data_IF_728957252336
#
_entry.id   IF_728957252336
#
_cell.length_a   1.000
_cell.length_b   1.000
_cell.length_c   1.000
_cell.angle_alpha   90.00
_cell.angle_beta   90.00
_cell.angle_gamma   90.00
#
_symmetry.space_group_name_H-M   'P 1'
#
loop_
_entity.id
_entity.type
_entity.pdbx_description
1 polymer ?
#
# COMPACT_ATOMS: atom_id res chain seq x y z
N UNK A 1 -10.55 9.45 8.72
CA UNK A 1 -9.85 8.44 8.05
C UNK A 1 -7.76 8.74 8.37
N UNK A 2 -6.89 7.73 8.58
CA UNK A 2 -5.58 8.18 8.84
C UNK A 2 -5.05 8.11 7.36
N UNK A 3 -3.78 8.55 7.20
CA UNK A 3 -3.09 8.91 5.80
C UNK A 3 -2.69 7.19 5.51
N UNK A 4 -2.31 6.45 6.20
CA UNK A 4 -1.87 4.97 6.54
C UNK A 4 -2.63 3.99 6.54
N UNK A 5 -4.09 4.39 6.12
CA UNK A 5 -5.27 3.82 6.20
C UNK A 5 -5.92 3.76 4.65
N UNK A 6 -5.24 4.24 3.59
CA UNK A 6 -5.90 4.09 2.28
C UNK A 6 -4.84 2.99 1.51
N UNK A 7 -4.97 2.06 0.74
CA UNK A 7 -4.44 1.22 -0.20
C UNK A 7 -3.62 2.20 -1.63
N UNK A 8 -2.36 2.09 -0.82
CA UNK A 8 -1.83 2.80 -2.28
C UNK A 8 -1.94 2.65 -3.83
N UNK A 9 -2.31 0.98 -3.86
CA UNK A 9 -2.08 0.40 -5.73
C UNK A 9 -3.74 0.48 -5.91
N UNK A 10 -4.64 0.76 -4.73
CA UNK A 10 -6.02 1.19 -4.96
C UNK A 10 -6.24 2.39 -5.54
N UNK A 11 -6.04 3.18 -4.45
CA UNK A 11 -5.90 4.69 -5.06
C UNK A 11 -4.66 5.05 -5.98
N UNK A 12 -3.91 4.61 -6.18
CA UNK A 12 -2.95 4.90 -7.45
C UNK A 12 -3.46 4.74 -8.87
N UNK A 13 -3.67 3.50 -8.62
CA UNK A 13 -4.80 2.90 -10.11
C UNK A 13 -6.30 3.92 -10.33
N UNK A 14 -6.74 4.18 -9.58
CA UNK A 14 -7.92 4.92 -9.76
C UNK A 14 -7.26 6.44 -10.46
N UNK A 15 -6.61 7.07 -9.65
CA UNK A 15 -6.06 8.44 -9.88
C UNK A 15 -5.52 8.34 -11.43
N UNK A 16 -4.82 7.34 -11.57
CA UNK A 16 -4.21 7.09 -13.49
C UNK A 16 -5.20 6.80 -14.07
N UNK A 17 -6.24 5.98 -13.77
CA UNK A 17 -7.71 5.70 -14.70
C UNK A 17 -8.34 7.37 -14.92
N UNK A 18 -8.33 8.20 -13.99
CA UNK A 18 -9.07 9.21 -14.28
C UNK A 18 -8.52 9.95 -14.85
N UNK A 19 -6.81 10.37 -14.84
CA UNK A 19 -6.42 11.49 -15.37
C UNK A 19 -5.99 10.48 -17.04
N UNK A 20 -6.17 9.64 -17.64
CA UNK A 20 -6.35 8.82 -19.00
C UNK A 20 -7.57 8.78 -19.13
N UNK A 21 -8.80 9.20 -18.89
CA UNK A 21 -10.12 9.21 -19.07
C UNK A 21 -10.70 10.74 -18.89
N UNK A 22 -10.36 11.61 -18.40
CA UNK A 22 -10.88 12.98 -17.83
C UNK A 22 -10.54 13.95 -19.69
N UNK A 23 -9.58 13.55 -20.40
CA UNK A 23 -9.51 14.26 -21.55
C UNK A 23 -9.94 13.97 -22.76
N UNK A 24 -11.08 12.77 -22.23
CA UNK A 24 -11.83 12.47 -23.89
C UNK A 24 -13.40 12.75 -22.87
N UNK A 25 -13.83 13.76 -21.92
CA UNK A 25 -14.67 14.20 -21.60
C UNK A 25 -15.02 15.76 -21.59
N UNK A 26 -16.04 15.95 -21.64
CA UNK A 26 -16.55 17.38 -21.55
C UNK A 26 -16.20 18.69 -20.30
N UNK A 27 -15.05 19.81 -20.66
CA UNK A 27 -14.73 20.11 -19.43
C UNK A 27 -15.73 20.36 -18.14
N UNK A 28 -16.85 20.85 -18.83
CA UNK A 28 -17.85 20.98 -17.95
C UNK A 28 -18.33 20.08 -16.86
N UNK A 29 -17.81 18.40 -17.02
CA UNK A 29 -17.90 17.58 -16.40
C UNK A 29 -16.80 17.15 -15.06
N UNK A 30 -15.21 17.93 -15.42
CA UNK A 30 -14.66 17.54 -14.67
C UNK A 30 -14.93 17.61 -12.80
N UNK A 31 -15.51 18.32 -12.44
CA UNK A 31 -16.18 18.45 -10.85
C UNK A 31 -17.33 17.42 -10.74
N UNK A 32 -17.61 16.97 -11.41
CA UNK A 32 -18.47 15.88 -10.72
C UNK A 32 -17.74 14.66 -10.69
N UNK A 33 -16.84 14.40 -12.07
CA UNK A 33 -15.91 13.17 -12.19
C UNK A 33 -14.94 13.77 -10.44
N UNK A 34 -14.41 14.78 -10.63
CA UNK A 34 -13.51 14.94 -9.23
C UNK A 34 -14.54 14.44 -8.01
N UNK A 35 -15.13 14.98 -7.86
CA UNK A 35 -16.28 13.93 -6.59
C UNK A 35 -16.69 12.84 -6.60
N UNK A 36 -16.84 11.94 -7.96
CA UNK A 36 -17.08 10.85 -8.21
C UNK A 36 -15.55 10.03 -7.93
N UNK A 37 -14.24 10.44 -8.21
CA UNK A 37 -13.26 10.06 -7.87
C UNK A 37 -12.99 9.84 -6.36
N UNK A 38 -13.26 11.13 -5.44
CA UNK A 38 -13.36 10.94 -4.13
C UNK A 38 -14.13 10.40 -3.32
N UNK A 39 -15.21 10.22 -3.58
CA UNK A 39 -16.39 9.10 -3.28
C UNK A 39 -15.37 7.92 -3.39
N UNK A 40 -15.15 7.50 -5.08
CA UNK A 40 -14.59 5.68 -4.85
C UNK A 40 -12.89 5.90 -4.28
N UNK A 41 -12.58 7.04 -3.99
CA UNK A 41 -11.16 7.21 -2.93
C UNK A 41 -11.50 6.35 -1.38
N UNK A 42 -12.64 6.40 -0.99
CA UNK A 42 -13.00 5.94 0.21
C UNK A 42 -13.27 4.80 0.35
N UNK A 43 -13.47 3.89 -0.66
CA UNK A 43 -13.66 2.47 -0.86
C UNK A 43 -12.41 2.11 -0.49
N UNK A 44 -10.84 2.62 -0.95
CA UNK A 44 -9.48 1.83 -0.86
C UNK A 44 -9.49 2.29 0.51
N UNK A 45 -10.51 1.92 1.75
CA UNK A 45 -10.07 2.49 3.20
C UNK A 45 -9.57 1.13 3.10
N UNK A 46 -7.88 0.49 3.57
CA UNK A 46 -7.70 -0.84 4.70
C UNK A 46 -8.82 -0.80 5.63
N UNK A 47 -9.09 -2.49 6.25
CA UNK A 47 -9.38 -2.76 7.49
C UNK A 47 -8.38 -2.43 8.04
N UNK A 48 -8.50 -2.24 10.01
CA UNK A 48 -7.69 -1.65 10.92
C UNK A 48 -7.01 -3.16 11.03
N UNK A 49 -5.78 -2.53 11.56
CA UNK A 49 -4.55 -3.59 12.03
C UNK A 49 -5.28 -4.54 13.21
N UNK A 50 -5.40 -5.64 12.73
CA UNK A 50 -6.05 -7.11 13.65
C UNK A 50 -5.23 -7.02 14.97
N UNK A 51 -5.44 -6.80 16.21
CA UNK A 51 -4.44 -6.92 17.25
C UNK A 51 -4.74 -7.92 17.65
N UNK A 52 -5.60 -9.51 17.18
CA UNK A 52 -6.28 -10.71 17.36
C UNK A 52 -4.37 -11.49 17.01
N UNK A 53 -3.99 -10.91 16.15
CA UNK A 53 -3.01 -11.27 14.99
C UNK A 53 -1.17 -11.60 16.14
N UNK A 54 -1.14 -12.44 16.89
CA UNK A 54 -0.03 -12.54 17.90
C UNK A 54 0.92 -12.84 17.08
N UNK A 55 1.15 -13.45 15.69
CA UNK A 55 2.27 -13.39 14.92
C UNK A 55 2.83 -12.07 14.24
N UNK A 56 3.89 -11.52 14.62
CA UNK A 56 4.34 -10.68 14.03
C UNK A 56 4.59 -10.85 12.27
N UNK A 57 4.23 -9.68 11.79
CA UNK A 57 5.09 -9.70 10.19
C UNK A 57 6.18 -9.80 10.37
N UNK A 58 7.10 -10.79 10.30
CA UNK A 58 8.43 -10.67 10.25
C UNK A 58 8.82 -11.21 9.01
N UNK A 59 9.58 -10.40 8.59
CA UNK A 59 10.07 -10.48 7.05
C UNK A 59 11.49 -11.38 7.08
N UNK A 60 11.15 -12.77 6.86
CA UNK A 60 12.13 -13.72 7.12
C UNK A 60 13.10 -13.15 6.14
N UNK A 61 14.61 -13.02 6.76
CA UNK A 61 15.43 -13.06 5.53
C UNK A 61 15.41 -13.86 4.57
N UNK A 62 15.99 -13.45 3.58
CA UNK A 62 16.30 -14.24 2.29
C UNK A 62 16.88 -15.64 2.24
N UNK A 63 16.32 -17.08 2.57
CA UNK A 63 17.21 -17.71 2.41
C UNK A 63 18.33 -17.65 1.53
N UNK A 64 19.48 -17.81 2.32
CA UNK A 64 20.50 -18.12 2.24
C UNK A 64 20.56 -19.52 1.42
N UNK A 65 21.85 -19.60 0.22
CA UNK A 65 22.20 -20.67 -0.33
C UNK A 65 22.72 -21.81 0.68
N UNK A 66 23.72 -21.07 1.28
CA UNK A 66 24.70 -21.93 2.10
C UNK A 66 24.63 -21.00 4.01
N UNK A 67 24.91 -21.97 4.70
CA UNK A 67 24.74 -21.43 5.80
C UNK A 67 25.17 -20.22 6.16
N UNK A 68 24.61 -19.41 7.27
CA UNK A 68 25.48 -17.89 7.13
C UNK A 68 26.53 -18.40 8.53
N UNK A 69 27.73 -17.84 8.61
CA UNK A 69 28.92 -18.00 9.17
C UNK A 69 28.19 -17.18 10.61
N UNK A 70 28.16 -18.32 11.64
CA UNK A 70 28.40 -18.02 13.17
C UNK A 70 29.24 -17.54 13.65
N UNK A 71 29.19 -15.95 13.91
CA UNK A 71 30.15 -15.49 14.34
C UNK A 71 29.95 -15.93 16.11
N UNK A 72 30.90 -16.77 16.38
CA UNK A 72 31.51 -17.00 17.57
C UNK A 72 31.89 -16.31 18.17
N UNK A 73 31.13 -15.70 19.30
CA UNK A 73 31.46 -14.50 20.08
C UNK A 73 32.70 -15.26 20.94
N UNK A 74 33.06 -16.36 21.22
CA UNK A 74 34.17 -16.66 21.94
C UNK A 74 35.46 -16.81 21.09
N UNK A 75 35.80 -15.71 20.22
CA UNK A 75 37.26 -15.88 19.27
C UNK A 75 37.53 -14.52 19.38
N UNK A 76 37.00 -13.79 20.43
CA UNK A 76 37.17 -12.18 20.26
C UNK A 76 38.28 -12.15 22.09
N UNK A 77 38.33 -13.02 22.27
CA UNK A 77 40.02 -13.40 23.40
C UNK A 77 41.15 -14.00 23.53
#
# INVERSE_FOLDING_TARGET
IWPNQLSFSGCSSAVIAFLLTTGLTSPGKLPVLYENLINQLTYYELPTRREDRLYPRCVKPKPGKYPAKKKNASQLN
#
